data_IF_536983504001
#
_entry.id   IF_536983504001
#
_cell.length_a   1.000
_cell.length_b   1.000
_cell.length_c   1.000
_cell.angle_alpha   90.00
_cell.angle_beta   90.00
_cell.angle_gamma   90.00
#
_symmetry.space_group_name_H-M   'P 1'
#
loop_
_entity.id
_entity.type
_entity.pdbx_description
1 polymer ?
#
# COMPACT_ATOMS: atom_id res chain seq x y z
N UNK A 1 -11.50 -2.19 24.96
CA UNK A 1 -11.33 -2.96 23.73
C UNK A 1 -9.87 -3.04 23.34
N UNK A 2 -9.27 -4.06 23.29
CA UNK A 2 -7.69 -4.91 23.22
C UNK A 2 -7.57 -3.56 22.34
N UNK A 3 -6.26 -3.08 21.90
CA UNK A 3 -5.65 -2.46 20.66
C UNK A 3 -6.12 -3.26 19.11
N UNK A 4 -6.29 -2.61 18.06
CA UNK A 4 -5.82 -2.76 16.98
C UNK A 4 -5.08 -2.30 16.28
N UNK A 5 -4.54 -3.32 15.08
CA UNK A 5 -3.34 -3.07 14.29
C UNK A 5 -4.01 -2.68 13.01
N UNK A 6 -3.32 -2.14 12.70
CA UNK A 6 -2.91 -1.09 10.35
C UNK A 6 -1.77 -1.82 10.33
N UNK A 7 -1.62 -2.90 9.55
CA UNK A 7 -0.33 -3.22 8.38
C UNK A 7 -0.38 -2.56 7.72
N UNK A 8 1.05 -2.03 7.76
CA UNK A 8 1.48 -1.27 6.15
C UNK A 8 2.60 -1.61 5.85
N UNK A 9 2.61 -2.74 4.35
CA UNK A 9 3.60 -2.74 3.88
C UNK A 9 4.18 -2.20 2.83
N UNK A 10 5.58 -1.60 3.15
CA UNK A 10 6.36 -0.68 2.23
C UNK A 10 6.19 0.88 2.67
N UNK A 11 5.78 0.89 4.21
CA UNK A 11 5.93 1.98 5.05
C UNK A 11 7.48 2.52 5.06
N UNK A 12 7.68 4.04 4.24
CA UNK A 12 8.44 4.60 4.44
C UNK A 12 8.18 6.01 4.40
N UNK A 13 9.19 7.36 4.05
CA UNK A 13 8.46 8.53 3.79
C UNK A 13 8.09 9.05 3.55
N UNK A 14 7.49 8.63 2.12
CA UNK A 14 6.46 9.06 1.46
C UNK A 14 4.43 8.28 1.76
N UNK A 15 4.15 8.25 0.83
CA UNK A 15 2.58 7.21 0.88
C UNK A 15 2.24 6.45 2.01
N UNK A 16 3.13 5.33 2.30
CA UNK A 16 2.69 4.19 3.07
C UNK A 16 3.64 4.94 4.82
N UNK A 17 4.03 5.82 4.87
CA UNK A 17 4.50 6.47 6.38
C UNK A 17 3.25 7.88 6.60
N UNK A 18 2.49 7.76 5.32
CA UNK A 18 1.26 8.92 5.67
C UNK A 18 0.07 8.12 5.89
N UNK A 19 0.45 6.91 5.69
CA UNK A 19 -0.78 6.00 5.79
C UNK A 19 -1.16 5.62 7.18
N UNK A 20 0.79 4.99 8.00
CA UNK A 20 0.88 4.62 8.68
C UNK A 20 0.10 5.51 9.77
N UNK A 21 0.94 6.70 9.02
CA UNK A 21 0.27 8.05 10.59
C UNK A 21 -1.01 8.85 10.46
N UNK A 22 -1.65 8.52 9.54
CA UNK A 22 -3.49 8.56 9.50
C UNK A 22 -4.11 7.70 9.98
N UNK A 23 -3.61 6.10 10.09
CA UNK A 23 -4.36 5.37 11.10
C UNK A 23 -3.59 5.44 12.67
N UNK A 24 -2.87 5.86 12.82
CA UNK A 24 -2.21 6.29 14.38
C UNK A 24 -2.67 6.88 14.88
N UNK A 25 -3.17 8.48 14.23
CA UNK A 25 -3.56 9.03 14.79
C UNK A 25 -5.25 8.94 15.26
N UNK A 26 -6.09 7.78 14.35
CA UNK A 26 -7.12 7.37 14.71
C UNK A 26 -7.38 5.99 15.96
N UNK A 27 -5.90 5.78 16.57
CA UNK A 27 -5.75 5.12 17.97
C UNK A 27 -5.28 3.64 17.03
N UNK A 28 -5.04 3.79 16.06
CA UNK A 28 -4.78 1.98 16.13
C UNK A 28 -2.78 2.12 15.81
N UNK A 29 -2.26 1.13 16.31
CA UNK A 29 -1.43 0.51 16.56
C UNK A 29 -0.67 0.22 15.07
N UNK A 30 0.29 1.40 14.23
CA UNK A 30 0.33 1.57 12.86
C UNK A 30 1.84 0.37 12.94
N UNK A 31 1.56 -0.87 12.52
CA UNK A 31 2.74 -1.85 12.21
C UNK A 31 3.48 -1.28 10.70
N UNK A 32 4.46 -0.93 10.57
CA UNK A 32 5.06 -0.31 9.62
C UNK A 32 6.01 -1.38 9.57
N UNK A 33 6.08 -1.64 7.79
CA UNK A 33 7.14 -2.97 7.54
C UNK A 33 7.65 -2.63 6.24
N UNK A 34 9.23 -2.13 6.07
CA UNK A 34 10.30 -2.48 5.31
C UNK A 34 10.92 -3.78 5.03
N UNK A 35 11.66 -4.29 4.16
CA UNK A 35 12.53 -5.19 4.25
C UNK A 35 13.40 -5.60 5.03
N UNK A 36 13.87 -4.08 5.33
CA UNK A 36 15.21 -3.33 6.14
C UNK A 36 14.93 -2.35 6.94
N UNK A 37 14.24 -3.16 8.32
CA UNK A 37 13.55 -2.34 10.28
C UNK A 37 14.40 -0.84 10.20
N UNK A 38 15.67 -0.88 10.47
CA UNK A 38 16.56 -0.01 10.27
C UNK A 38 16.41 1.47 9.95
N UNK A 39 15.71 1.08 8.94
CA UNK A 39 14.72 2.65 8.16
C UNK A 39 13.58 3.02 8.64
N UNK A 40 13.12 2.15 9.83
CA UNK A 40 11.62 2.74 10.14
C UNK A 40 11.94 3.63 11.32
N UNK A 41 12.92 3.86 12.37
CA UNK A 41 13.19 4.46 13.89
C UNK A 41 12.71 5.88 13.87
N UNK A 42 13.18 6.35 12.30
CA UNK A 42 12.09 7.85 12.36
C UNK A 42 10.61 8.02 12.05
N UNK A 43 9.86 6.90 11.13
CA UNK A 43 8.50 7.15 11.10
C UNK A 43 7.96 6.75 12.41
N UNK A 44 8.84 5.94 13.26
CA UNK A 44 7.74 5.56 14.38
C UNK A 44 8.19 6.41 15.22
N UNK A 45 9.17 7.52 15.28
CA UNK A 45 9.55 8.81 16.26
C UNK A 45 8.50 9.86 16.32
N UNK A 46 8.00 10.02 14.56
CA UNK A 46 7.16 11.09 14.25
C UNK A 46 5.87 10.80 14.54
N UNK A 47 5.56 9.60 14.35
CA UNK A 47 4.19 8.60 15.18
C UNK A 47 4.15 8.96 16.16
N UNK A 48 4.76 8.66 17.19
CA UNK A 48 4.69 8.41 18.65
C UNK A 48 5.27 10.00 19.16
N UNK A 49 6.15 11.37 18.47
CA UNK A 49 5.63 12.64 18.94
C UNK A 49 4.37 12.72 18.17
N UNK A 50 3.82 12.65 17.26
CA UNK A 50 2.30 13.26 17.24
C UNK A 50 1.11 12.58 17.97
N UNK A 51 1.87 11.79 19.58
CA UNK A 51 1.02 10.89 20.31
C UNK A 51 0.25 9.53 19.75
N UNK A 52 0.71 9.40 18.09
CA UNK A 52 0.27 7.99 17.73
C UNK A 52 1.37 6.80 18.42
N UNK A 53 0.86 5.78 18.13
CA UNK A 53 0.99 4.47 18.53
C UNK A 53 2.10 3.60 17.50
N UNK A 54 3.17 2.96 17.21
CA UNK A 54 3.85 3.12 16.24
C UNK A 54 4.61 1.36 16.59
N UNK A 55 4.93 0.14 15.74
CA UNK A 55 5.60 -0.86 16.08
C UNK A 55 6.61 -0.84 14.63
N UNK A 56 7.54 -1.25 14.36
CA UNK A 56 8.95 -1.54 13.00
C UNK A 56 9.00 -3.01 13.14
N UNK A 57 8.82 -3.32 11.58
CA UNK A 57 8.85 -4.73 11.51
C UNK A 57 9.95 -5.17 10.27
N UNK A 58 10.62 -5.43 10.38
CA UNK A 58 11.46 -6.37 8.98
C UNK A 58 10.77 -7.49 8.37
N UNK A 59 10.24 -7.32 6.92
CA UNK A 59 9.68 -8.78 6.22
C UNK A 59 9.96 -8.20 4.83
N UNK A 60 11.01 -9.41 4.14
CA UNK A 60 10.67 -9.40 2.51
C UNK A 60 9.54 -9.58 2.31
N UNK A 61 8.31 -8.95 1.93
CA UNK A 61 6.97 -9.28 1.30
C UNK A 61 7.20 -10.38 0.41
N UNK A 62 8.31 -11.17 -0.37
CA UNK A 62 8.12 -11.98 -1.58
C UNK A 62 8.62 -13.45 -1.18
N UNK A 63 8.57 -13.44 0.57
CA UNK A 63 9.13 -14.31 1.15
C UNK A 63 8.19 -14.83 1.92
N UNK A 64 7.39 -16.40 1.68
CA UNK A 64 5.31 -16.87 2.45
C UNK A 64 6.26 -17.00 4.06
N UNK A 65 7.24 -17.97 4.21
CA UNK A 65 7.71 -17.54 5.57
C UNK A 65 8.15 -16.25 6.54
N UNK A 66 7.71 -15.48 6.02
CA UNK A 66 8.64 -14.09 6.24
C UNK A 66 6.98 -13.16 6.42
N UNK A 67 6.10 -13.51 5.94
CA UNK A 67 4.99 -12.90 6.36
C UNK A 67 3.92 -13.70 6.59
N UNK A 68 4.07 -14.64 6.99
CA UNK A 68 3.46 -15.74 7.62
C UNK A 68 3.99 -15.42 9.01
N UNK A 69 5.29 -15.42 9.61
CA UNK A 69 5.40 -15.23 10.55
C UNK A 69 5.11 -13.66 11.20
N UNK A 70 5.18 -12.60 10.44
CA UNK A 70 5.20 -11.39 10.55
C UNK A 70 3.90 -11.07 11.00
N UNK A 71 2.58 -11.65 10.22
CA UNK A 71 1.26 -11.70 10.74
C UNK A 71 0.92 -12.44 11.63
N UNK A 72 1.56 -13.45 12.15
CA UNK A 72 1.19 -14.24 13.68
C UNK A 72 1.76 -13.15 14.74
N UNK A 73 3.23 -12.82 14.48
CA UNK A 73 3.22 -11.92 15.31
C UNK A 73 2.94 -10.90 15.68
N UNK A 74 2.02 -10.18 14.79
CA UNK A 74 1.42 -8.75 14.65
C UNK A 74 -0.03 -9.61 15.63
N UNK A 75 -0.72 -10.42 14.68
CA UNK A 75 -1.93 -10.79 15.58
C UNK A 75 -1.95 -11.01 17.33
N UNK A 76 -0.65 -11.65 17.50
CA UNK A 76 -0.30 -12.24 18.80
C UNK A 76 0.37 -10.96 19.31
N UNK A 77 1.05 -10.06 19.38
CA UNK A 77 2.03 -8.95 20.07
C UNK A 77 1.61 -8.15 19.94
N UNK A 78 0.68 -7.42 19.20
CA UNK A 78 0.11 -5.94 19.04
C UNK A 78 -1.45 -6.18 19.09
N UNK A 79 -2.02 -7.20 18.31
CA UNK A 79 -3.57 -7.17 18.30
C UNK A 79 -4.18 -7.62 17.34
N UNK A 80 -5.46 -8.03 16.49
CA UNK A 80 -6.19 -8.30 15.37
C UNK A 80 -5.76 -6.87 14.46
N UNK A 81 -5.22 -7.70 13.28
CA UNK A 81 -5.23 -6.45 12.28
C UNK A 81 -6.48 -6.35 11.38
N UNK A 82 -7.25 -4.84 11.92
CA UNK A 82 -8.47 -4.57 11.20
C UNK A 82 -8.06 -3.52 10.03
N UNK A 83 -6.87 -3.41 9.48
CA UNK A 83 -6.32 -2.71 8.32
C UNK A 83 -5.05 -3.23 8.08
N UNK A 84 -4.94 -3.86 6.54
CA UNK A 84 -3.83 -4.21 5.84
C UNK A 84 -3.44 -3.34 4.62
N UNK A 85 -2.60 -2.48 4.58
CA UNK A 85 -2.24 -1.97 3.34
C UNK A 85 -1.34 -2.66 2.68
N UNK A 86 -1.17 -2.46 1.26
CA UNK A 86 0.06 -3.26 0.69
C UNK A 86 0.56 -2.22 -0.48
N UNK A 87 1.45 -1.09 0.09
CA UNK A 87 1.92 -0.35 -0.66
C UNK A 87 3.13 -0.37 -0.80
N UNK A 88 3.67 -1.46 -1.55
CA UNK A 88 4.72 -2.00 -2.28
C UNK A 88 4.71 -1.39 -3.89
N UNK A 89 5.83 -0.91 -4.43
CA UNK A 89 6.14 -0.35 -5.87
C UNK A 89 7.60 -0.59 -6.79
N UNK A 90 7.44 -1.33 -7.70
CA UNK A 90 8.78 -1.58 -8.81
C UNK A 90 9.09 -0.87 -9.38
N UNK A 91 8.85 0.49 -9.49
CA UNK A 91 9.02 1.15 -11.11
C UNK A 91 10.27 1.64 -11.42
N UNK A 92 10.95 0.79 -12.28
CA UNK A 92 12.01 0.93 -12.67
C UNK A 92 11.85 0.55 -14.60
N UNK A 93 11.98 1.58 -15.26
CA UNK A 93 12.10 1.71 -16.02
C UNK A 93 13.19 1.01 -17.45
N UNK A 94 12.61 -0.11 -18.56
CA UNK A 94 13.69 -0.71 -19.50
C UNK A 94 12.99 -0.75 -20.83
N UNK A 95 13.65 -0.80 -21.36
CA UNK A 95 13.15 -0.74 -23.09
C UNK A 95 12.42 -2.57 -23.27
N UNK A 96 11.43 -3.06 -23.44
CA UNK A 96 11.49 -4.50 -24.04
C UNK A 96 12.41 -5.05 -23.99
N UNK A 97 13.45 -4.54 -25.07
CA UNK A 97 13.83 -5.28 -25.75
C UNK A 97 15.76 -5.61 -24.72
N UNK A 98 15.31 -4.73 -23.86
CA UNK A 98 17.03 -5.03 -23.10
C UNK A 98 15.97 -5.37 -21.57
N UNK A 99 14.98 -5.61 -21.47
CA UNK A 99 14.50 -6.49 -20.04
C UNK A 99 14.82 -7.65 -19.94
N UNK A 100 15.12 -7.73 -19.03
CA UNK A 100 15.55 -9.40 -18.48
C UNK A 100 14.64 -10.48 -18.10
N UNK A 101 13.96 -11.47 -18.27
CA UNK A 101 13.65 -12.29 -17.71
C UNK A 101 13.50 -12.53 -15.88
N UNK A 102 15.00 -12.16 -15.46
CA UNK A 102 15.10 -12.11 -14.10
C UNK A 102 14.22 -10.62 -13.32
N UNK A 103 14.65 -9.45 -13.99
CA UNK A 103 14.12 -8.42 -13.50
C UNK A 103 13.05 -8.08 -13.69
N UNK A 104 12.25 -9.01 -14.99
CA UNK A 104 10.40 -8.84 -15.12
C UNK A 104 9.81 -9.42 -14.10
N UNK A 105 10.49 -10.76 -13.79
CA UNK A 105 10.04 -11.42 -12.68
C UNK A 105 10.17 -11.20 -11.36
N UNK A 106 11.47 -10.50 -11.16
CA UNK A 106 11.36 -10.04 -9.44
C UNK A 106 10.85 -8.29 -9.55
N UNK A 107 10.37 -7.88 -10.46
CA UNK A 107 9.06 -6.31 -10.31
C UNK A 107 8.19 -7.36 -10.34
N UNK A 108 7.58 -8.30 -11.07
CA UNK A 108 6.04 -9.04 -10.74
C UNK A 108 6.38 -9.63 -9.18
N UNK A 109 7.16 -9.91 -8.36
CA UNK A 109 7.24 -10.80 -7.22
C UNK A 109 7.04 -9.45 -5.89
N UNK A 110 7.60 -8.68 -6.63
CA UNK A 110 7.74 -7.17 -5.50
C UNK A 110 6.10 -6.41 -5.41
N UNK A 111 6.09 -6.67 -6.70
CA UNK A 111 4.62 -5.42 -6.96
C UNK A 111 2.94 -5.97 -6.72
N UNK A 112 3.28 -7.31 -7.36
CA UNK A 112 2.42 -8.16 -6.95
C UNK A 112 2.18 -9.81 -6.25
N UNK A 113 2.71 -10.91 -6.46
CA UNK A 113 3.05 -11.80 -5.57
C UNK A 113 3.15 -11.24 -3.85
N UNK A 114 3.69 -10.46 -3.30
CA UNK A 114 3.67 -9.62 -1.94
C UNK A 114 2.16 -9.47 -1.42
N UNK A 115 2.08 -8.67 -2.44
CA UNK A 115 0.56 -8.60 -2.37
C UNK A 115 -0.51 -9.54 -1.94
N UNK A 116 -0.16 -10.85 -3.10
CA UNK A 116 -1.27 -12.00 -2.81
C UNK A 116 -0.72 -12.31 -1.40
N UNK A 117 0.83 -12.40 -1.16
CA UNK A 117 0.99 -13.17 0.18
C UNK A 117 0.80 -12.46 1.51
N UNK A 118 0.38 -11.28 1.41
CA UNK A 118 -0.32 -10.37 2.41
C UNK A 118 -1.50 -10.74 2.33
N UNK A 119 -2.22 -10.17 1.11
CA UNK A 119 -3.98 -10.23 1.15
C UNK A 119 -4.46 -12.09 2.06
N UNK A 120 -3.35 -12.74 1.29
CA UNK A 120 -3.73 -14.30 2.02
C UNK A 120 -3.88 -14.46 3.46
N UNK A 121 -2.51 -14.10 4.17
CA UNK A 121 -2.16 -14.15 5.36
C UNK A 121 -3.14 -13.54 5.76
N UNK A 122 -3.23 -12.15 5.98
CA UNK A 122 -4.54 -10.98 6.77
C UNK A 122 -6.10 -11.96 6.39
N UNK A 123 -6.48 -12.24 5.59
CA UNK A 123 -7.72 -12.46 4.79
C UNK A 123 -7.96 -13.74 6.20
N UNK A 124 -6.98 -14.87 6.13
CA UNK A 124 -7.00 -16.19 7.20
C UNK A 124 -7.90 -15.45 8.27
N UNK A 125 -7.03 -14.17 8.87
CA UNK A 125 -7.46 -13.88 10.00
C UNK A 125 -8.73 -13.17 10.50
N UNK A 126 -8.72 -12.14 9.30
CA UNK A 126 -10.13 -11.26 9.15
C UNK A 126 -11.02 -11.96 9.21
N UNK A 127 -11.14 -12.98 7.72
CA UNK A 127 -12.41 -13.90 7.73
C UNK A 127 -13.44 -14.38 9.05
N UNK A 128 -12.86 -15.15 9.82
CA UNK A 128 -13.18 -15.64 11.05
C UNK A 128 -14.06 -14.86 12.28
N UNK A 129 -13.35 -13.33 11.87
CA UNK A 129 -13.83 -12.26 13.05
C UNK A 129 -15.32 -11.37 12.04
N UNK A 130 -15.62 -11.86 10.43
CA UNK A 130 -16.45 -11.49 10.02
C UNK A 130 -16.17 -9.63 9.43
N UNK A 131 -15.35 -9.46 9.86
CA UNK A 131 -14.73 -8.17 9.86
C UNK A 131 -13.29 -7.84 9.36
N UNK A 132 -12.82 -6.54 8.60
CA UNK A 132 -11.42 -6.24 8.08
C UNK A 132 -11.23 -5.55 6.66
N UNK A 133 -10.07 -4.42 6.50
CA UNK A 133 -10.35 -3.71 5.38
C UNK A 133 -8.57 -4.14 4.32
N UNK A 134 -8.51 -4.83 3.62
CA UNK A 134 -7.42 -4.77 2.32
C UNK A 134 -7.40 -3.52 1.58
N UNK A 135 -6.54 -2.74 1.56
CA UNK A 135 -6.05 -2.08 0.32
C UNK A 135 -4.91 -2.20 -0.28
N UNK A 136 -4.72 -2.27 -1.60
CA UNK A 136 -3.81 -2.28 -2.16
C UNK A 136 -3.71 -0.59 -3.15
N UNK A 137 -2.19 -0.69 -2.90
CA UNK A 137 -1.82 0.63 -4.17
C UNK A 137 -1.78 0.41 -5.25
N UNK A 138 -2.66 0.80 -5.94
CA UNK A 138 -2.79 1.19 -7.53
C UNK A 138 -1.63 2.02 -8.24
N UNK A 139 -1.02 2.43 -9.28
CA UNK A 139 -0.85 3.27 -10.14
C UNK A 139 -1.50 3.46 -11.29
N UNK A 140 -1.39 4.60 -12.16
CA UNK A 140 -1.59 4.32 -13.41
C UNK A 140 -1.12 3.55 -14.14
N UNK A 141 -0.10 2.55 -14.10
CA UNK A 141 0.31 1.22 -14.48
C UNK A 141 -0.60 0.18 -14.09
N UNK A 142 -1.48 0.28 -13.37
CA UNK A 142 -2.61 -0.53 -12.89
C UNK A 142 -3.65 -0.50 -13.98
N UNK A 143 -3.78 0.21 -15.19
CA UNK A 143 -5.30 0.61 -15.69
C UNK A 143 -4.27 0.78 -17.16
N UNK A 144 -3.05 1.32 -17.44
CA UNK A 144 -2.46 1.95 -18.98
C UNK A 144 -0.95 1.29 -18.87
N UNK A 145 -0.88 0.83 -20.10
CA UNK A 145 0.86 0.31 -20.16
C UNK A 145 1.15 1.77 -20.72
N UNK A 146 2.54 1.47 -21.03
CA UNK A 146 3.67 2.75 -21.16
C UNK A 146 5.15 2.43 -21.31
N UNK A 147 5.70 2.84 -22.93
CA UNK A 147 6.84 2.52 -22.89
C UNK A 147 7.83 2.58 -22.14
N UNK A 148 8.93 1.57 -21.78
CA UNK A 148 9.34 1.21 -21.01
C UNK A 148 9.61 0.95 -19.07
N UNK A 149 7.95 0.38 -19.53
CA UNK A 149 7.47 0.06 -17.89
C UNK A 149 6.70 -1.13 -18.16
N UNK A 150 7.00 -1.91 -18.99
CA UNK A 150 5.93 -3.32 -19.17
C UNK A 150 5.96 -4.42 -18.25
N UNK A 151 7.17 -4.39 -17.59
CA UNK A 151 7.21 -5.11 -16.20
C UNK A 151 6.50 -4.80 -15.22
N UNK A 152 6.65 -3.51 -15.01
CA UNK A 152 5.81 -2.55 -13.88
C UNK A 152 3.84 -2.34 -14.02
N UNK A 153 3.80 -2.31 -15.50
CA UNK A 153 2.60 -2.59 -15.74
C UNK A 153 1.84 -3.49 -15.66
N UNK A 154 2.70 -4.42 -16.51
CA UNK A 154 2.19 -6.21 -16.01
C UNK A 154 2.00 -6.51 -14.59
N UNK A 155 2.37 -6.22 -13.33
CA UNK A 155 2.24 -6.60 -12.09
C UNK A 155 1.56 -5.43 -11.54
N UNK A 156 1.41 -4.36 -12.06
CA UNK A 156 0.16 -3.51 -11.00
C UNK A 156 -1.39 -3.79 -11.74
N UNK A 157 -1.47 -4.19 -13.12
CA UNK A 157 -2.03 -4.89 -13.52
C UNK A 157 -2.55 -6.65 -12.89
N UNK A 158 -1.49 -7.07 -12.58
CA UNK A 158 -2.13 -8.37 -12.35
C UNK A 158 -2.54 -8.12 -10.54
N UNK A 159 -2.03 -7.21 -9.85
CA UNK A 159 -2.22 -6.69 -8.46
C UNK A 159 -3.27 -6.21 -8.17
N UNK A 160 -4.22 -5.62 -9.29
CA UNK A 160 -5.53 -4.99 -9.37
C UNK A 160 -6.43 -6.33 -9.62
N UNK A 161 -6.15 -7.38 -10.71
CA UNK A 161 -7.08 -8.58 -10.89
C UNK A 161 -6.76 -9.43 -9.51
N UNK A 162 -5.95 -9.30 -9.01
CA UNK A 162 -5.60 -9.76 -8.04
C UNK A 162 -7.00 -9.33 -6.59
N UNK A 163 -6.64 -7.82 -6.58
CA UNK A 163 -7.51 -7.34 -5.47
C UNK A 163 -9.14 -7.46 -6.22
N UNK A 164 -9.61 -7.24 -7.65
CA UNK A 164 -11.14 -7.81 -7.37
C UNK A 164 -11.25 -8.69 -7.42
N UNK A 165 -10.84 -9.98 -7.86
CA UNK A 165 -10.87 -11.67 -7.03
C UNK A 165 -11.11 -11.47 -5.62
N UNK A 166 -10.18 -10.91 -4.97
CA UNK A 166 -10.26 -11.20 -3.18
C UNK A 166 -11.56 -9.99 -2.95
N UNK A 167 -11.89 -9.34 -3.38
CA UNK A 167 -13.35 -8.46 -2.96
C UNK A 167 -14.55 -9.22 -3.65
N UNK A 168 -14.69 -10.15 -4.32
CA UNK A 168 -15.67 -10.72 -5.00
C UNK A 168 -15.87 -11.91 -3.96
N UNK A 169 -14.78 -12.53 -3.80
CA UNK A 169 -14.94 -13.98 -2.38
C UNK A 169 -14.69 -13.45 -0.98
N UNK A 170 -14.29 -12.41 -0.70
CA UNK A 170 -14.37 -12.10 0.53
C UNK A 170 -14.95 -10.96 1.26
N UNK A 171 -15.94 -10.34 0.22
CA UNK A 171 -16.91 -9.36 0.30
C UNK A 171 -18.31 -9.94 1.40
N UNK A 172 -18.57 -11.17 0.66
CA UNK A 172 -19.52 -12.01 1.18
C UNK A 172 -19.24 -12.50 2.83
N UNK A 173 -17.98 -11.99 3.14
CA UNK A 173 -17.58 -12.93 4.18
C UNK A 173 -17.01 -11.63 5.34
N UNK A 174 -17.75 -10.34 5.08
CA UNK A 174 -17.52 -9.08 5.77
C UNK A 174 -16.29 -8.74 5.53
N UNK A 175 -15.60 -9.20 4.84
CA UNK A 175 -14.21 -8.10 4.29
C UNK A 175 -14.28 -6.83 3.00
N UNK A 176 -13.88 -5.98 3.34
CA UNK A 176 -13.98 -4.52 2.12
C UNK A 176 -12.55 -5.19 1.78
N UNK A 177 -12.02 -5.32 0.46
CA UNK A 177 -11.15 -5.15 -0.30
C UNK A 177 -11.21 -3.98 -1.38
N UNK A 178 -10.24 -3.21 -1.19
CA UNK A 178 -10.38 -1.81 -2.04
C UNK A 178 -9.06 -1.99 -3.09
N UNK A 179 -8.58 -1.44 -4.35
CA UNK A 179 -7.43 -0.99 -5.01
C UNK A 179 -7.67 0.29 -4.99
N UNK A 180 -6.46 1.41 -4.62
CA UNK A 180 -6.35 2.64 -4.83
C UNK A 180 -5.54 3.13 -6.40
N UNK A 181 -6.06 3.29 -7.65
CA UNK A 181 -4.73 3.94 -8.27
C UNK A 181 -5.02 5.35 -8.03
N UNK A 182 -2.92 4.87 -8.13
CA UNK A 182 -2.43 6.45 -7.89
C UNK A 182 -2.18 7.22 -9.25
N UNK A 183 -2.84 7.57 -9.94
CA UNK A 183 -2.33 8.43 -11.00
C UNK A 183 -1.63 9.90 -10.92
N UNK A 184 -0.57 9.81 -10.62
CA UNK A 184 0.32 10.61 -10.58
C UNK A 184 1.48 11.26 -10.53
N UNK A 185 2.34 12.34 -10.66
CA UNK A 185 3.33 12.26 -9.37
C UNK A 185 2.81 12.39 -8.02
N UNK A 186 3.88 11.64 -6.89
CA UNK A 186 3.93 11.76 -5.61
C UNK A 186 4.50 12.87 -5.18
N UNK A 187 4.41 13.78 -4.35
CA UNK A 187 5.59 14.59 -3.81
C UNK A 187 6.37 13.67 -2.39
N UNK A 188 7.50 13.72 -2.90
CA UNK A 188 8.72 13.17 -2.37
C UNK A 188 9.96 13.23 -3.03
N UNK A 189 10.79 12.95 -2.42
CA UNK A 189 12.57 13.34 -2.56
C UNK A 189 12.79 12.75 -4.08
N UNK A 190 12.06 12.10 -4.44
CA UNK A 190 12.17 11.03 -5.91
C UNK A 190 12.11 12.04 -6.88
N UNK A 191 10.44 12.68 -6.42
CA UNK A 191 10.55 13.75 -7.69
C UNK A 191 10.84 15.06 -7.82
N UNK A 192 11.01 15.25 -6.38
CA UNK A 192 11.93 16.63 -6.13
C UNK A 192 12.93 16.62 -6.82
N UNK A 193 13.88 15.25 -6.50
CA UNK A 193 15.65 15.60 -7.47
C UNK A 193 15.54 14.74 -8.83
N UNK A 194 14.67 13.99 -9.24
CA UNK A 194 14.44 13.15 -10.33
C UNK A 194 13.58 14.15 -11.83
N UNK A 195 12.76 14.91 -10.95
CA UNK A 195 11.61 15.20 -11.73
C UNK A 195 11.30 16.96 -11.13
N UNK A 196 12.30 17.78 -11.50
CA UNK A 196 12.34 19.18 -10.90
C UNK A 196 11.32 19.95 -11.46
N UNK A 197 11.09 20.36 -12.77
CA UNK A 197 9.64 21.12 -13.30
C UNK A 197 8.43 20.21 -13.02
N UNK A 198 7.86 19.23 -12.56
CA UNK A 198 7.10 17.90 -12.02
C UNK A 198 6.80 18.97 -10.89
N UNK A 199 7.86 19.26 -10.31
CA UNK A 199 7.86 18.92 -8.40
C UNK A 199 7.37 20.81 -8.67
N UNK A 200 8.05 21.18 -9.14
CA UNK A 200 7.25 22.86 -9.20
C UNK A 200 6.10 23.15 -9.83
N UNK A 201 5.34 22.19 -9.72
CA UNK A 201 3.47 21.87 -9.69
C UNK A 201 3.33 22.08 -8.21
N UNK A 202 3.59 21.53 -7.36
CA UNK A 202 3.54 21.29 -5.91
C UNK A 202 2.28 22.29 -5.04
N UNK A 203 2.71 23.83 -5.03
CA UNK A 203 2.18 24.35 -4.75
C UNK A 203 1.26 24.84 -5.50
N UNK A 204 1.08 24.05 -6.60
CA UNK A 204 -0.62 24.56 -7.36
C UNK A 204 -1.36 23.40 -7.74
N UNK A 205 -1.16 22.01 -6.78
CA UNK A 205 -1.92 21.49 -6.58
C UNK A 205 -1.27 20.32 -7.90
N UNK A 206 -0.09 20.09 -8.57
CA UNK A 206 -0.27 19.43 -9.81
C UNK A 206 0.57 18.45 -9.07
N UNK A 207 0.95 18.02 -8.33
CA UNK A 207 1.13 16.59 -8.21
C UNK A 207 0.71 16.35 -6.35
N UNK A 208 0.59 15.11 -6.00
CA UNK A 208 -0.41 14.38 -5.17
C UNK A 208 0.65 14.84 -3.86
N UNK A 209 -0.09 15.27 -2.52
CA UNK A 209 0.50 15.29 -1.33
C UNK A 209 0.13 13.75 -0.74
N UNK A 210 1.33 13.18 -0.01
CA UNK A 210 0.66 11.60 0.43
C UNK A 210 -0.36 11.70 1.80
N UNK A 211 -0.64 12.69 2.32
CA UNK A 211 -1.63 12.80 3.67
C UNK A 211 -2.49 13.00 2.70
N UNK A 212 -3.16 13.78 1.78
CA UNK A 212 -4.35 13.45 1.20
C UNK A 212 -4.56 12.47 0.33
N UNK A 213 -3.64 11.52 0.06
CA UNK A 213 -3.69 9.93 -0.35
C UNK A 213 -4.17 9.23 0.64
N UNK A 214 -3.31 9.35 1.66
CA UNK A 214 -3.53 8.87 3.42
C UNK A 214 -4.84 8.68 4.07
N UNK A 215 -5.68 9.89 3.41
CA UNK A 215 -6.88 10.20 3.64
C UNK A 215 -8.13 9.33 2.88
N UNK A 216 -7.52 9.14 1.89
CA UNK A 216 -8.85 8.39 0.82
C UNK A 216 -8.28 6.71 1.04
N UNK A 217 -7.42 6.40 1.93
CA UNK A 217 -7.25 4.99 2.94
C UNK A 217 -8.26 5.22 3.85
N UNK A 218 -8.07 5.80 4.56
CA UNK A 218 -9.25 5.97 5.86
C UNK A 218 -10.37 6.00 5.23
N UNK A 219 -11.04 6.76 4.64
CA UNK A 219 -12.27 7.17 4.18
C UNK A 219 -12.87 5.56 3.65
N UNK A 220 -11.75 4.75 3.04
CA UNK A 220 -12.00 3.68 2.56
C UNK A 220 -12.48 2.76 3.47
N UNK A 221 -11.35 2.46 4.42
CA UNK A 221 -11.74 1.65 5.79
C UNK A 221 -12.89 2.27 6.65
N UNK A 222 -13.29 3.30 6.31
CA UNK A 222 -15.14 3.95 7.32
C UNK A 222 -16.20 3.97 6.53
N UNK A 223 -16.14 3.21 5.66
CA UNK A 223 -16.95 3.17 4.68
C UNK A 223 -18.45 2.53 4.90
N UNK A 224 -19.58 2.39 5.06
CA UNK A 224 -20.40 1.49 5.54
C UNK A 224 -20.93 0.01 4.56
N UNK A 225 -20.92 -0.95 4.76
CA UNK A 225 -20.80 -2.22 4.63
C UNK A 225 -21.82 -1.82 2.93
N UNK A 226 -23.03 -1.11 3.23
CA UNK A 226 -23.34 -0.94 1.91
C UNK A 226 -23.16 -0.55 0.58
N UNK A 227 -22.17 0.22 0.79
CA UNK A 227 -21.96 1.23 0.14
C UNK A 227 -20.13 1.13 -0.05
N UNK A 228 -19.39 -0.06 -0.17
CA UNK A 228 -18.09 -0.10 -0.53
C UNK A 228 -17.86 0.22 -1.48
N UNK A 229 -16.32 0.55 -1.79
CA UNK A 229 -15.86 1.31 -3.10
C UNK A 229 -14.75 -0.03 -3.40
N UNK A 230 -14.99 -0.73 -4.88
CA UNK A 230 -13.87 -1.81 -5.12
C UNK A 230 -12.90 -0.89 -5.14
N UNK A 231 -12.40 0.12 -6.38
CA UNK A 231 -11.50 1.06 -6.82
C UNK A 231 -12.09 2.33 -6.74
N UNK A 232 -10.79 3.13 -6.31
CA UNK A 232 -10.76 4.61 -6.24
C UNK A 232 -9.87 5.16 -7.13
N UNK A 233 -10.05 6.34 -7.87
CA UNK A 233 -8.62 6.63 -8.48
C UNK A 233 -8.62 8.17 -8.24
N UNK A 234 -7.28 8.64 -7.98
CA UNK A 234 -6.81 9.52 -7.22
C UNK A 234 -5.76 9.68 -8.89
N UNK A 235 -6.11 11.83 -8.24
CA UNK A 235 -5.28 12.11 -9.89
C UNK A 235 -4.81 13.67 -9.04
N UNK A 236 -4.20 14.67 -9.52
CA UNK A 236 -3.58 15.76 -9.46
C UNK A 236 -4.83 16.58 -10.42
N UNK A 237 -5.52 17.49 -10.21
CA UNK A 237 -6.68 18.14 -11.57
C UNK A 237 -5.68 18.15 -12.32
N UNK A 238 -4.24 18.65 -12.44
CA UNK A 238 -3.44 18.99 -13.85
C UNK A 238 -3.23 17.59 -14.72
N UNK A 239 -4.01 16.54 -14.15
CA UNK A 239 -2.63 15.23 -14.72
C UNK A 239 -3.85 15.13 -16.20
N UNK A 240 -2.93 14.66 -16.91
CA UNK A 240 -3.73 14.31 -18.73
C UNK A 240 -3.82 12.39 -18.59
N UNK A 241 -5.16 13.27 -19.07
CA UNK A 241 -5.47 11.62 -19.10
C UNK A 241 -5.26 10.67 -20.54
#
# INVERSE_FOLDING_TARGET
MGEKAALVIGAGSGTGGAIAKRFAREGFVACVVRRTADKLPALVGEIEAAGGRARAFGCDARKEEEMVALVDEIERDVGPIEVAVFNVGANVPASILEETARKYFKIWEMACFGGFLMGREVARRMVPRGRGTILYTGATASVRGREHFAAFAGAKHALRALAQSMAKELGPKGIHVAHVIIDGAIDGDFIRTSFPQLYALKDQGGILDPAHIAEQFWMLHTQPRDAWTFELDLRPWMESW
#
